data_IF_709431875618
#
_entry.id   IF_709431875618
#
_cell.length_a   1.000
_cell.length_b   1.000
_cell.length_c   1.000
_cell.angle_alpha   90.00
_cell.angle_beta   90.00
_cell.angle_gamma   90.00
#
_symmetry.space_group_name_H-M   'P 1'
#
loop_
_entity.id
_entity.type
_entity.pdbx_description
1 polymer ?
#
# COMPACT_ATOMS: atom_id res chain seq x y z
N UNK A 1 -19.18 10.02 -24.76
CA UNK A 1 -18.13 9.12 -24.49
C UNK A 1 -17.61 8.40 -23.39
N UNK A 2 -18.70 8.88 -22.25
CA UNK A 2 -18.99 7.97 -20.85
C UNK A 2 -19.15 6.40 -21.09
N UNK A 3 -19.99 6.41 -22.12
CA UNK A 3 -20.55 5.49 -22.47
C UNK A 3 -19.06 4.03 -23.04
N UNK A 4 -18.36 4.24 -23.63
CA UNK A 4 -17.08 3.68 -23.89
C UNK A 4 -16.23 2.31 -23.31
N UNK A 5 -16.65 3.16 -21.41
CA UNK A 5 -15.34 2.66 -20.81
C UNK A 5 -15.83 1.53 -19.94
N UNK A 6 -16.39 0.26 -21.20
CA UNK A 6 -17.25 -0.96 -20.32
C UNK A 6 -15.63 -1.22 -19.91
N UNK A 7 -15.86 -1.96 -18.71
CA UNK A 7 -14.87 -2.97 -17.74
C UNK A 7 -14.65 -3.88 -18.59
N UNK A 8 -13.43 -4.17 -19.32
CA UNK A 8 -13.04 -5.36 -19.95
C UNK A 8 -12.39 -6.27 -18.96
N UNK A 9 -13.06 -7.31 -18.69
CA UNK A 9 -12.70 -8.50 -17.74
C UNK A 9 -11.81 -9.80 -18.74
N UNK A 10 -10.41 -8.99 -19.17
CA UNK A 10 -9.49 -9.96 -20.41
C UNK A 10 -8.77 -10.61 -19.19
N UNK A 11 -7.71 -11.96 -19.52
CA UNK A 11 -7.41 -12.77 -19.07
C UNK A 11 -5.84 -11.80 -18.34
N UNK A 12 -5.34 -10.56 -19.10
CA UNK A 12 -4.03 -10.13 -18.72
C UNK A 12 -4.78 -9.13 -17.50
N UNK A 13 -5.78 -9.12 -17.53
CA UNK A 13 -6.59 -7.70 -16.26
C UNK A 13 -6.46 -8.59 -15.35
N UNK A 14 -7.26 -9.68 -15.26
CA UNK A 14 -7.31 -10.42 -14.25
C UNK A 14 -5.71 -11.35 -13.66
N UNK A 15 -4.77 -11.56 -14.35
CA UNK A 15 -3.87 -11.64 -14.12
C UNK A 15 -2.83 -10.60 -13.16
N UNK A 16 -3.19 -9.11 -14.00
CA UNK A 16 -2.45 -7.79 -12.91
C UNK A 16 -3.24 -7.59 -11.77
N UNK A 17 -4.60 -8.03 -11.73
CA UNK A 17 -5.29 -7.87 -10.66
C UNK A 17 -4.90 -8.62 -9.67
N UNK A 18 -4.52 -10.04 -9.71
CA UNK A 18 -3.91 -10.58 -8.36
C UNK A 18 -2.55 -10.56 -8.28
N UNK A 19 -1.50 -9.96 -8.93
CA UNK A 19 -0.43 -9.11 -8.94
C UNK A 19 0.00 -8.37 -8.08
N UNK A 20 -1.11 -6.83 -8.09
CA UNK A 20 -1.48 -6.11 -7.12
C UNK A 20 -2.26 -6.23 -5.75
N UNK A 21 -3.10 -7.26 -6.33
CA UNK A 21 -3.78 -7.94 -5.07
C UNK A 21 -2.79 -8.40 -4.15
N UNK A 22 -1.48 -9.45 -4.95
CA UNK A 22 -0.63 -9.94 -3.15
C UNK A 22 0.47 -9.32 -2.88
N UNK A 23 0.84 -8.21 -3.85
CA UNK A 23 1.59 -7.38 -3.64
C UNK A 23 1.06 -6.36 -2.52
N UNK A 24 -0.29 -6.06 -2.66
CA UNK A 24 -0.80 -4.76 -1.74
C UNK A 24 -0.94 -6.00 0.02
N UNK A 25 -1.58 -7.11 -0.28
CA UNK A 25 -1.38 -7.57 0.84
C UNK A 25 -0.24 -8.12 1.47
N UNK A 26 0.75 -8.37 0.78
CA UNK A 26 1.98 -8.36 1.73
C UNK A 26 2.53 -6.98 2.52
N UNK A 27 2.00 -5.78 1.71
CA UNK A 27 2.81 -4.87 1.95
C UNK A 27 1.73 -4.48 3.40
N UNK A 28 0.58 -4.21 3.24
CA UNK A 28 -0.19 -3.73 4.02
C UNK A 28 -0.03 -4.91 5.49
N UNK A 29 0.33 -6.07 5.27
CA UNK A 29 0.40 -6.70 6.51
C UNK A 29 2.00 -6.60 7.03
N UNK A 30 2.75 -6.42 6.45
CA UNK A 30 3.83 -5.79 6.96
C UNK A 30 3.72 -4.63 7.47
N UNK A 31 3.10 -3.46 7.06
CA UNK A 31 2.45 -2.62 7.88
C UNK A 31 1.45 -3.18 9.37
N UNK A 32 0.87 -3.31 9.37
CA UNK A 32 0.26 -4.31 10.38
C UNK A 32 0.82 -4.79 11.34
N UNK A 33 1.93 -5.33 10.95
CA UNK A 33 3.13 -6.44 11.64
C UNK A 33 3.92 -5.56 12.39
N UNK A 34 4.53 -4.58 11.94
CA UNK A 34 4.96 -3.38 12.72
C UNK A 34 4.24 -3.06 13.64
N UNK A 35 3.12 -2.08 13.50
CA UNK A 35 1.75 -1.79 14.36
C UNK A 35 2.16 -2.76 15.51
N UNK A 36 1.68 -4.20 15.10
CA UNK A 36 1.50 -5.21 16.21
C UNK A 36 3.09 -5.09 17.37
N UNK A 37 3.80 -5.16 16.80
CA UNK A 37 5.06 -4.98 17.46
C UNK A 37 5.34 -3.79 18.48
N UNK A 38 4.44 -2.89 17.95
CA UNK A 38 4.47 -1.76 18.87
C UNK A 38 3.46 -1.39 19.97
N UNK A 39 2.53 -2.32 20.13
CA UNK A 39 1.37 -2.05 20.66
C UNK A 39 1.23 -2.90 21.98
N UNK A 40 1.04 -2.27 23.04
CA UNK A 40 0.89 -2.99 24.29
C UNK A 40 0.00 -3.62 24.83
N UNK A 41 -1.11 -3.04 24.39
CA UNK A 41 -2.92 -3.26 24.94
C UNK A 41 -3.77 -3.06 23.76
N UNK A 42 -5.03 -3.41 23.72
CA UNK A 42 -6.19 -3.43 22.62
C UNK A 42 -6.29 -1.84 21.95
N UNK A 43 -6.39 -1.52 23.29
CA UNK A 43 -6.77 0.16 23.02
C UNK A 43 -6.10 0.97 21.87
N UNK A 44 -4.19 0.78 22.54
CA UNK A 44 -3.15 1.03 22.01
C UNK A 44 -3.46 0.87 20.25
N UNK A 45 -3.67 -0.30 19.92
CA UNK A 45 -3.98 -0.93 18.65
C UNK A 45 -4.68 -0.56 18.14
N UNK A 46 -5.86 -0.15 18.54
CA UNK A 46 -7.03 0.83 17.79
C UNK A 46 -6.55 2.12 17.73
N UNK A 47 -5.68 2.89 18.27
CA UNK A 47 -5.52 4.08 17.76
C UNK A 47 -4.55 4.31 16.84
N UNK A 48 -3.37 2.80 16.95
CA UNK A 48 -2.33 3.02 15.64
C UNK A 48 -2.95 2.90 14.42
N UNK A 49 -4.16 1.92 14.32
CA UNK A 49 -4.56 1.28 13.28
C UNK A 49 -5.71 2.59 12.73
N UNK A 50 -6.15 3.55 12.98
CA UNK A 50 -6.83 4.39 12.82
C UNK A 50 -6.17 5.87 11.58
N UNK A 51 -4.78 5.63 11.69
CA UNK A 51 -4.37 6.53 10.61
C UNK A 51 -4.34 5.58 9.65
N UNK A 52 -3.95 4.39 9.61
CA UNK A 52 -3.47 3.08 8.28
C UNK A 52 -5.14 3.41 7.89
N UNK A 53 -6.59 2.78 8.47
CA UNK A 53 -7.81 3.16 8.04
C UNK A 53 -8.20 4.34 6.97
N UNK A 54 -7.71 5.46 7.93
CA UNK A 54 -8.12 7.15 7.40
C UNK A 54 -7.36 6.71 5.56
N UNK A 55 -5.90 6.53 5.50
CA UNK A 55 -4.94 6.46 4.62
C UNK A 55 -5.44 5.54 3.09
N UNK A 56 -6.84 4.19 3.87
CA UNK A 56 -7.06 3.27 2.93
C UNK A 56 -8.34 3.76 2.23
N UNK A 57 -9.38 4.27 3.30
CA UNK A 57 -10.24 5.21 2.52
C UNK A 57 -10.08 6.78 1.83
N UNK A 58 -9.13 7.01 2.14
CA UNK A 58 -8.48 8.02 1.06
C UNK A 58 -8.37 7.43 -0.42
N UNK A 59 -7.32 6.43 -0.31
CA UNK A 59 -7.07 5.43 -1.26
C UNK A 59 -8.26 4.71 -2.30
N UNK A 60 -9.56 4.76 -1.82
CA UNK A 60 -10.49 4.05 -2.04
C UNK A 60 -11.07 5.25 -2.77
N UNK A 61 -11.23 6.91 -2.29
CA UNK A 61 -11.81 8.08 -2.83
C UNK A 61 -10.91 8.46 -4.33
N UNK A 62 -9.40 8.12 -4.15
CA UNK A 62 -9.10 8.35 -4.80
C UNK A 62 -9.00 7.60 -6.36
N UNK A 63 -8.77 6.51 -5.94
CA UNK A 63 -9.63 4.93 -6.71
C UNK A 63 -10.55 5.45 -7.63
N UNK A 64 -11.42 6.21 -7.55
CA UNK A 64 -12.25 6.43 -8.17
C UNK A 64 -12.66 7.86 -8.99
N UNK A 65 -11.71 8.56 -8.17
CA UNK A 65 -10.89 10.03 -8.89
C UNK A 65 -10.67 9.36 -10.04
N UNK A 66 -9.25 8.49 -10.01
CA UNK A 66 -8.42 7.59 -11.11
C UNK A 66 -9.29 7.00 -12.03
N UNK A 67 -10.16 6.59 -11.72
CA UNK A 67 -11.44 5.66 -12.53
C UNK A 67 -11.75 6.49 -13.38
N UNK A 68 -12.17 7.67 -13.32
CA UNK A 68 -12.69 8.11 -14.24
C UNK A 68 -11.60 9.06 -15.32
N UNK A 69 -10.33 9.62 -14.77
CA UNK A 69 -9.38 10.16 -15.98
C UNK A 69 -8.42 9.20 -15.83
N UNK A 70 -8.14 7.88 -16.26
CA UNK A 70 -6.79 6.99 -16.17
C UNK A 70 -5.74 7.56 -16.50
N UNK A 71 -5.98 8.15 -17.64
CA UNK A 71 -4.42 8.31 -18.64
C UNK A 71 -3.77 9.80 -17.97
N UNK A 72 -4.59 10.32 -17.37
CA UNK A 72 -3.98 11.76 -16.42
C UNK A 72 -2.24 11.57 -16.10
N UNK A 73 -1.27 12.58 -15.74
CA UNK A 73 -0.23 12.95 -14.94
C UNK A 73 -0.43 12.33 -13.76
N UNK A 74 -1.73 13.10 -13.13
CA UNK A 74 -2.21 12.75 -11.89
C UNK A 74 -2.25 11.49 -11.40
N UNK A 75 -3.14 10.86 -12.17
CA UNK A 75 -2.99 9.68 -12.18
C UNK A 75 -1.93 8.54 -12.25
N UNK A 76 -0.71 8.82 -12.67
CA UNK A 76 0.31 8.16 -13.08
C UNK A 76 0.93 8.47 -11.87
N UNK A 77 1.34 9.34 -11.37
CA UNK A 77 2.23 9.82 -9.96
C UNK A 77 1.14 9.01 -9.02
N UNK A 78 0.15 9.16 -8.59
CA UNK A 78 -0.75 8.61 -7.45
C UNK A 78 -0.55 7.13 -7.82
N UNK A 79 -0.56 6.78 -9.00
CA UNK A 79 -0.48 5.23 -8.88
C UNK A 79 1.12 4.37 -8.87
N UNK A 80 1.85 5.41 -8.60
CA UNK A 80 3.12 5.25 -7.92
C UNK A 80 3.55 5.05 -6.28
N UNK A 81 2.45 5.91 -5.63
CA UNK A 81 2.14 6.07 -4.66
C UNK A 81 2.79 4.32 -3.79
N UNK A 82 3.39 3.51 -3.46
CA UNK A 82 2.80 2.46 -3.00
C UNK A 82 1.67 1.99 -2.04
N UNK A 83 1.56 2.84 -0.88
CA UNK A 83 0.05 2.94 -0.43
C UNK A 83 -1.00 3.34 -1.00
N UNK A 84 -0.95 3.45 -2.12
CA UNK A 84 -2.54 3.94 -3.20
C UNK A 84 -2.11 2.70 -4.36
N UNK A 85 -0.54 2.45 -4.51
CA UNK A 85 -1.00 1.63 -5.74
C UNK A 85 -1.70 0.42 -5.78
N UNK A 86 -1.84 -0.71 -4.79
CA UNK A 86 -2.70 -1.80 -5.30
C UNK A 86 -4.35 -1.21 -5.88
N UNK A 87 -4.94 -0.22 -4.85
CA UNK A 87 -5.98 0.11 -5.27
C UNK A 87 -6.02 0.65 -6.54
N UNK A 88 -5.01 1.75 -6.94
CA UNK A 88 -5.29 2.80 -8.33
C UNK A 88 -4.85 2.16 -9.43
N UNK A 89 -4.11 1.58 -9.61
CA UNK A 89 -3.39 0.63 -10.36
C UNK A 89 -4.87 -0.60 -11.32
N UNK A 90 -4.98 -1.41 -9.97
CA UNK A 90 -6.33 -2.10 -10.01
C UNK A 90 -7.73 -1.21 -11.08
N UNK A 91 -7.82 -0.13 -10.20
CA UNK A 91 -8.87 0.88 -11.14
C UNK A 91 -8.31 0.93 -12.84
N UNK A 92 -7.29 1.74 -13.04
CA UNK A 92 -6.45 1.76 -13.99
C UNK A 92 -6.35 1.16 -15.19
N UNK A 93 -5.76 -0.57 -14.81
CA UNK A 93 -6.05 -1.28 -15.47
C UNK A 93 -7.42 -1.95 -16.51
N UNK A 94 -8.33 -1.95 -14.84
CA UNK A 94 -10.03 -2.38 -15.52
C UNK A 94 -10.92 -1.30 -16.24
N UNK A 95 -10.00 -0.07 -16.36
CA UNK A 95 -10.98 1.27 -16.90
C UNK A 95 -10.12 1.65 -17.93
N UNK A 96 -8.54 1.66 -18.51
CA UNK A 96 -7.56 1.74 -19.16
C UNK A 96 -7.85 1.06 -21.00
N UNK A 97 -7.71 2.01 -21.84
CA UNK A 97 -7.37 1.19 -23.32
C UNK A 97 -6.47 2.42 -23.57
N UNK A 98 -5.49 1.33 -23.98
CA UNK A 98 -4.91 0.01 -24.01
C UNK A 98 -4.94 -0.53 -22.46
N UNK A 99 -5.05 -1.85 -22.43
CA UNK A 99 -5.13 -2.91 -21.22
C UNK A 99 -4.01 -2.04 -19.88
N UNK A 100 -3.39 -1.93 -20.33
CA UNK A 100 -1.65 -2.16 -20.08
C UNK A 100 -1.18 -0.48 -19.95
N UNK A 101 -1.84 0.62 -18.71
CA UNK A 101 -1.82 2.31 -18.72
C UNK A 101 -0.32 1.91 -18.51
N UNK A 102 0.49 3.06 -19.00
CA UNK A 102 1.60 3.54 -18.64
C UNK A 102 1.95 3.82 -17.49
N UNK A 103 3.05 3.20 -17.06
CA UNK A 103 3.67 3.27 -15.61
C UNK A 103 3.37 1.92 -14.81
N UNK A 104 2.48 1.01 -15.42
CA UNK A 104 2.15 -0.64 -14.89
C UNK A 104 3.35 -1.09 -14.15
N UNK A 105 4.34 -1.80 -15.36
CA UNK A 105 5.62 -2.06 -14.99
C UNK A 105 6.66 -1.43 -13.64
N UNK A 106 6.21 -0.23 -13.84
CA UNK A 106 6.98 1.05 -13.03
C UNK A 106 6.40 0.53 -11.21
N UNK A 107 5.23 0.45 -10.95
CA UNK A 107 4.39 0.25 -10.05
C UNK A 107 4.72 -0.94 -9.63
N UNK A 108 4.40 -1.77 -10.21
CA UNK A 108 5.21 -3.12 -9.75
C UNK A 108 6.40 -3.17 -9.25
N UNK A 109 7.59 -2.83 -9.73
CA UNK A 109 8.76 -2.57 -9.40
C UNK A 109 8.84 -1.83 -7.91
N UNK A 110 8.21 -0.65 -8.26
CA UNK A 110 8.18 0.30 -6.99
C UNK A 110 7.42 -0.43 -5.78
N UNK A 111 6.35 -1.05 -6.02
CA UNK A 111 6.29 -1.26 -5.08
C UNK A 111 6.37 -2.93 -4.26
N UNK A 112 7.16 -3.45 -4.98
CA UNK A 112 8.05 -4.99 -4.61
C UNK A 112 9.60 -3.72 -4.15
N UNK A 113 10.13 -2.45 -4.44
CA UNK A 113 10.88 -2.33 -3.53
C UNK A 113 10.71 -1.50 -2.46
N UNK A 114 9.59 -0.95 -2.11
CA UNK A 114 8.96 -0.48 -0.70
C UNK A 114 8.66 -1.65 -0.15
N UNK A 115 7.98 -2.64 -0.67
CA UNK A 115 7.94 -3.99 0.41
C UNK A 115 8.88 -4.62 1.14
N UNK A 116 9.95 -4.66 0.35
CA UNK A 116 11.21 -5.12 0.44
C UNK A 116 12.02 -4.43 1.84
N UNK A 117 11.97 -3.01 1.59
CA UNK A 117 12.03 -1.88 2.56
C UNK A 117 11.40 -1.80 3.79
N UNK A 118 9.91 -1.97 3.34
CA UNK A 118 9.30 -2.47 4.50
C UNK A 118 9.43 -3.59 5.64
N UNK A 119 9.69 -4.35 5.03
CA UNK A 119 9.74 -5.65 5.57
C UNK A 119 11.40 -5.66 6.31
N UNK A 120 12.35 -4.91 5.93
CA UNK A 120 13.66 -4.58 6.33
C UNK A 120 13.21 -3.63 7.98
N UNK A 121 12.30 -2.84 7.48
CA UNK A 121 12.00 -1.63 8.60
C UNK A 121 11.75 -2.66 9.73
N UNK A 122 10.58 -3.37 9.28
CA UNK A 122 9.65 -4.12 10.52
C UNK A 122 10.54 -4.96 11.01
N UNK A 123 11.59 -5.29 10.34
CA UNK A 123 11.92 -6.96 10.89
C UNK A 123 13.25 -6.12 12.39
N UNK A 124 13.51 -4.36 11.59
CA UNK A 124 14.43 -4.28 12.74
C UNK A 124 13.47 -3.83 14.29
N UNK A 125 12.42 -2.91 13.73
CA UNK A 125 11.25 -2.79 14.92
C UNK A 125 11.06 -4.19 15.43
N UNK A 126 11.08 -4.82 14.86
CA UNK A 126 10.29 -6.40 15.71
C UNK A 126 11.14 -6.98 16.92
N UNK A 127 12.19 -6.54 16.29
CA UNK A 127 13.58 -7.47 17.28
C UNK A 127 13.71 -6.41 18.17
N UNK A 128 13.66 -5.31 18.27
CA UNK A 128 13.87 -4.07 19.61
C UNK A 128 12.86 -4.27 20.17
N UNK A 129 11.36 -4.43 19.32
CA UNK A 129 10.08 -4.56 20.56
C UNK A 129 9.81 -5.23 21.00
N UNK A 130 10.47 -6.72 20.78
CA UNK A 130 10.23 -7.64 21.54
C UNK A 130 10.94 -7.83 22.95
N UNK A 131 12.32 -7.50 22.54
CA UNK A 131 13.80 -7.25 23.99
C UNK A 131 12.70 -6.57 24.81
N UNK A 132 12.39 -5.24 24.38
CA UNK A 132 11.29 -3.63 25.29
C UNK A 132 9.84 -4.61 25.77
N UNK A 133 9.61 -5.47 26.17
CA UNK A 133 8.36 -5.78 26.96
C UNK A 133 8.23 -4.89 28.30
N UNK A 134 7.38 -4.27 28.42
CA UNK A 134 7.26 -2.88 29.60
C UNK A 134 7.45 -1.53 29.01
N UNK A 135 8.00 -1.11 28.30
CA UNK A 135 7.93 0.04 27.81
C UNK A 135 7.19 0.49 26.98
N UNK A 136 6.48 1.54 26.67
CA UNK A 136 5.43 2.30 25.71
C UNK A 136 6.68 2.78 25.07
N UNK A 137 6.99 2.43 23.54
CA UNK A 137 7.73 2.74 22.50
C UNK A 137 6.86 4.05 22.03
N UNK A 138 7.44 5.51 21.96
CA UNK A 138 6.84 6.74 21.00
C UNK A 138 7.56 6.22 19.60
N UNK A 139 6.86 6.94 18.77
CA UNK A 139 7.18 6.70 17.29
C UNK A 139 8.35 6.74 17.28
N UNK A 140 9.00 8.19 17.98
CA UNK A 140 10.26 8.74 17.88
C UNK A 140 11.21 7.55 18.46
N UNK A 141 10.95 6.78 19.32
CA UNK A 141 11.77 5.70 19.50
C UNK A 141 11.80 4.90 18.63
N UNK A 142 10.55 4.28 18.32
CA UNK A 142 10.72 3.27 16.75
C UNK A 142 12.18 3.47 15.52
N UNK A 143 11.46 5.23 15.21
CA UNK A 143 13.00 5.76 14.29
C UNK A 143 14.02 6.00 14.64
N UNK A 144 14.66 5.47 16.67
CA UNK A 144 15.78 5.41 16.69
C UNK A 144 16.41 4.28 16.55
N UNK A 145 14.98 3.20 16.53
CA UNK A 145 15.35 2.00 16.53
C UNK A 145 15.89 1.13 15.15
N UNK A 146 15.63 2.01 13.88
CA UNK A 146 16.21 1.36 12.74
C UNK A 146 17.64 2.19 12.60
N UNK A 147 18.34 2.72 13.64
CA UNK A 147 19.41 3.13 13.63
C UNK A 147 20.43 2.63 14.34
N UNK A 148 19.49 1.84 14.81
CA UNK A 148 20.70 0.85 15.85
C UNK A 148 21.64 -0.25 15.30
N UNK A 149 22.81 -1.00 14.75
CA UNK A 149 23.08 -2.22 14.56
C UNK A 149 22.37 -3.31 15.05
#
# INVERSE_FOLDING_TARGET
DVYKRQIHFTAPVFVFMVVFFLLGFVFYSGLYAALGAMVNSEDEGQQFQTPLIVFFILGYFIMFTVARNPDTVRAFWISLVPFFTPLVMFARIAVSDPILPSGTFLSIFVMILSTILLIWVVSKIYRVGILMYGKKPSFKEALKWIRYK
#
